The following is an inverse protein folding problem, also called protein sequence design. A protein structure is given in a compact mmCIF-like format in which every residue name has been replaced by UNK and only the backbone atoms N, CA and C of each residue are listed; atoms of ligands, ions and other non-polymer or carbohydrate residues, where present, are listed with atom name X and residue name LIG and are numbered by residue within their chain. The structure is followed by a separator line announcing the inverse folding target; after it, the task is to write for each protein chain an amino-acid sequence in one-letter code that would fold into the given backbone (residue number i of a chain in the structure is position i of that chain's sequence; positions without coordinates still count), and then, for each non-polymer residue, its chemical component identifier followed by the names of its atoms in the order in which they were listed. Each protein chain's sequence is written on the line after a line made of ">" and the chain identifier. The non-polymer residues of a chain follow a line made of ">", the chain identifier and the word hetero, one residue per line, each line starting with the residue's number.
data_IF_025131422818
#
_entry.id   IF_025131422818
#
_cell.length_a   1.000
_cell.length_b   1.000
_cell.length_c   1.000
_cell.angle_alpha   90.00
_cell.angle_beta   90.00
_cell.angle_gamma   90.00
#
_symmetry.space_group_name_H-M   'P 1'
#
loop_
_entity.id
_entity.type
_entity.pdbx_description
1 polymer ?
#
# COMPACT_ATOMS: atom_id res chain seq x y z
N UNK A 1 9.38 5.75 11.37
CA UNK A 1 9.26 4.00 11.51
C UNK A 1 7.89 4.04 12.49
N UNK A 2 6.70 3.25 11.86
CA UNK A 2 5.68 3.53 13.29
C UNK A 2 6.09 2.24 13.70
N UNK A 3 6.08 1.60 15.02
CA UNK A 3 6.06 0.70 15.64
C UNK A 3 4.81 0.34 16.47
N UNK A 4 3.72 -0.45 16.41
CA UNK A 4 2.52 -0.75 16.85
C UNK A 4 3.05 -2.44 17.68
N UNK A 5 3.80 -2.17 18.90
CA UNK A 5 3.71 -3.51 19.87
C UNK A 5 2.88 -3.67 20.75
N UNK A 6 2.21 -4.65 20.77
CA UNK A 6 1.46 -5.56 21.63
C UNK A 6 2.66 -6.59 21.75
N UNK A 7 2.95 -7.15 22.80
CA UNK A 7 4.09 -7.83 23.60
C UNK A 7 3.98 -9.71 22.92
N UNK A 8 3.07 -9.17 21.71
CA UNK A 8 2.85 -11.07 20.94
C UNK A 8 4.15 -11.05 20.21
N UNK A 9 5.05 -12.05 19.22
CA UNK A 9 5.61 -12.44 18.38
C UNK A 9 4.33 -12.43 17.17
N UNK A 10 4.87 -11.43 16.09
CA UNK A 10 4.10 -11.21 14.94
C UNK A 10 4.28 -12.60 14.25
N UNK A 11 3.17 -12.97 13.45
CA UNK A 11 2.72 -14.08 12.90
C UNK A 11 3.04 -13.23 11.24
N UNK A 12 3.07 -12.73 10.80
CA UNK A 12 3.32 -11.87 9.91
C UNK A 12 3.76 -10.41 9.70
N UNK A 13 4.41 -10.10 9.03
CA UNK A 13 5.36 -9.01 8.12
C UNK A 13 4.84 -8.32 7.04
N UNK A 14 4.43 -7.28 7.30
CA UNK A 14 3.77 -6.13 5.95
C UNK A 14 5.08 -4.79 5.85
N UNK A 15 5.48 -4.57 4.80
CA UNK A 15 6.50 -3.78 4.29
C UNK A 15 5.80 -3.07 3.05
N UNK A 16 5.64 -1.98 3.05
CA UNK A 16 4.99 -0.84 2.41
C UNK A 16 6.22 -0.05 2.03
N UNK A 17 6.31 -0.28 0.45
CA UNK A 17 7.28 0.75 -0.24
C UNK A 17 6.90 1.73 -1.12
N UNK A 18 7.46 2.75 -1.08
CA UNK A 18 7.58 3.34 -2.08
C UNK A 18 8.09 3.62 -2.95
N UNK A 19 8.05 3.33 -4.30
CA UNK A 19 8.85 3.55 -5.38
C UNK A 19 8.15 5.08 -6.40
N UNK A 20 9.26 5.97 -6.32
CA UNK A 20 9.28 6.75 -6.60
C UNK A 20 9.23 6.26 -8.40
N UNK A 21 8.92 7.12 -9.31
CA UNK A 21 8.32 6.57 -10.58
C UNK A 21 9.52 7.51 -11.76
N UNK A 22 10.74 7.30 -11.22
CA UNK A 22 11.87 7.71 -11.77
C UNK A 22 12.94 6.88 -11.97
N UNK A 23 13.85 6.63 -13.18
CA UNK A 23 14.68 6.43 -13.40
C UNK A 23 15.99 6.11 -12.29
N UNK A 24 16.18 4.99 -11.51
CA UNK A 24 17.73 4.77 -10.44
C UNK A 24 17.49 5.87 -9.17
N UNK A 25 16.21 5.83 -9.11
CA UNK A 25 15.57 6.38 -7.52
C UNK A 25 15.65 5.23 -6.81
N UNK A 26 16.09 5.03 -5.39
CA UNK A 26 15.69 3.32 -5.18
C UNK A 26 14.68 4.05 -4.09
N UNK A 27 13.80 2.65 -4.05
CA UNK A 27 12.81 2.36 -3.07
C UNK A 27 12.67 2.76 -1.95
N UNK A 28 12.11 3.94 -1.17
CA UNK A 28 11.76 3.88 0.50
C UNK A 28 10.75 3.08 1.09
N UNK A 29 11.14 3.04 2.17
CA UNK A 29 10.31 1.71 2.89
C UNK A 29 9.65 2.98 3.76
N UNK A 30 8.40 2.87 3.64
CA UNK A 30 7.26 3.52 4.08
C UNK A 30 6.91 3.28 6.10
N UNK A 31 6.18 2.49 5.78
CA UNK A 31 6.20 1.21 7.10
C UNK A 31 6.34 -0.09 6.92
N UNK A 32 6.93 -0.65 8.73
CA UNK A 32 6.85 -2.16 8.54
C UNK A 32 5.61 -2.56 9.51
N UNK A 33 4.69 -3.27 9.07
CA UNK A 33 3.38 -3.14 10.03
C UNK A 33 3.36 -4.66 10.67
N UNK A 34 3.63 -5.23 11.49
CA UNK A 34 3.24 -6.36 12.50
C UNK A 34 1.80 -6.69 12.24
N UNK A 35 2.00 -7.82 11.83
CA UNK A 35 0.32 -8.64 12.13
C UNK A 35 0.36 -9.67 12.47
N UNK A 36 -0.92 -10.36 13.04
CA UNK A 36 -1.33 -11.49 13.08
C UNK A 36 -2.49 -12.06 12.29
N UNK A 37 -3.27 -11.50 11.40
CA UNK A 37 -4.13 -11.69 10.75
C UNK A 37 -3.85 -11.80 9.20
N UNK A 38 -4.56 -13.22 8.13
CA UNK A 38 -4.50 -13.10 6.91
C UNK A 38 -5.68 -13.05 6.88
N UNK A 39 -6.71 -12.75 7.52
CA UNK A 39 -8.22 -11.79 6.79
C UNK A 39 -7.63 -10.87 5.71
N UNK A 40 -8.84 -10.68 4.32
CA UNK A 40 -8.71 -9.70 3.59
C UNK A 40 -8.94 -8.25 4.55
N UNK A 41 -10.32 -8.56 4.97
CA UNK A 41 -10.85 -7.12 5.73
C UNK A 41 -9.76 -6.40 6.84
N UNK A 42 -8.35 -7.38 7.35
CA UNK A 42 -7.51 -7.09 8.22
C UNK A 42 -6.56 -6.20 7.33
N UNK A 43 -5.97 -6.91 6.32
CA UNK A 43 -4.90 -6.15 5.06
C UNK A 43 -5.38 -4.92 4.74
N UNK A 44 -6.93 -5.32 4.07
CA UNK A 44 -7.80 -3.57 3.57
C UNK A 44 -7.63 -2.49 4.78
N UNK A 45 -7.88 -2.87 5.95
CA UNK A 45 -7.78 -1.68 7.23
C UNK A 45 -6.52 -1.20 7.12
N UNK A 46 -5.29 -1.69 6.69
CA UNK A 46 -4.36 -2.01 7.02
C UNK A 46 -3.79 -0.93 5.64
N UNK A 47 -4.00 -1.32 4.31
CA UNK A 47 -3.94 -0.51 2.91
C UNK A 47 -4.64 0.64 3.51
N UNK A 48 -5.25 0.96 3.75
CA UNK A 48 -6.86 1.96 4.02
C UNK A 48 -5.84 3.47 4.49
N UNK A 49 -5.62 2.70 6.35
CA UNK A 49 -4.14 3.73 6.71
C UNK A 49 -3.26 3.85 6.24
N UNK A 50 -2.56 3.48 5.71
CA UNK A 50 -1.42 4.05 4.81
C UNK A 50 -1.67 4.83 3.79
N UNK A 51 -2.76 4.61 3.23
CA UNK A 51 -2.70 5.66 2.08
C UNK A 51 -3.70 6.95 3.05
N UNK A 52 -4.27 6.48 3.94
CA UNK A 52 -4.62 8.09 4.68
C UNK A 52 -3.68 8.78 5.14
N UNK A 53 -2.47 7.97 5.56
CA UNK A 53 -1.11 8.22 6.07
C UNK A 53 -0.31 8.96 5.00
N UNK A 54 -0.49 8.48 4.06
CA UNK A 54 0.55 9.46 2.72
C UNK A 54 -0.49 10.54 2.23
N UNK A 55 -1.31 10.58 1.85
CA UNK A 55 -2.62 11.76 2.05
C UNK A 55 -2.37 12.28 3.01
N UNK A 56 -1.93 12.10 4.50
CA UNK A 56 -1.83 13.02 5.29
C UNK A 56 -0.89 14.23 5.37
N UNK A 57 0.62 13.22 4.83
CA UNK A 57 1.62 13.79 4.29
C UNK A 57 2.15 14.39 3.02
N UNK A 58 0.55 14.19 2.06
CA UNK A 58 0.91 14.98 0.71
C UNK A 58 1.48 14.58 -0.11
N UNK A 59 1.85 13.41 0.14
CA UNK A 59 2.45 11.91 -0.83
C UNK A 59 1.32 11.59 -1.69
N UNK A 60 0.95 11.77 -3.06
CA UNK A 60 -0.02 11.14 -3.83
C UNK A 60 0.07 10.43 -4.18
N UNK A 61 -0.38 9.11 -4.21
CA UNK A 61 -0.35 7.76 -4.81
C UNK A 61 -1.28 7.45 -5.94
N UNK A 62 -0.09 6.70 -6.72
CA UNK A 62 -0.43 6.93 -8.00
C UNK A 62 -1.06 5.29 -8.55
N UNK A 63 -0.34 4.23 -7.72
CA UNK A 63 -0.35 3.05 -7.89
C UNK A 63 0.09 2.02 -6.65
N UNK A 64 -1.21 1.45 -6.11
CA UNK A 64 -0.73 0.26 -5.05
C UNK A 64 -0.42 -1.46 -6.07
N UNK A 65 0.51 -1.64 -5.47
CA UNK A 65 0.48 -3.58 -5.87
C UNK A 65 0.43 -4.81 -4.35
N UNK A 66 0.31 -5.63 -4.56
CA UNK A 66 0.89 -6.52 -4.17
C UNK A 66 1.21 -7.45 -4.33
N UNK A 67 2.27 -8.45 -3.06
CA UNK A 67 3.61 -9.04 -3.88
C UNK A 67 3.04 -10.38 -4.56
N UNK A 68 1.55 -10.65 -4.78
CA UNK A 68 0.78 -11.83 -5.61
C UNK A 68 0.39 -12.33 -4.42
N UNK A 69 0.24 -12.83 -2.99
CA UNK A 69 -0.49 -13.45 -2.03
C UNK A 69 -1.96 -13.03 -2.52
N UNK A 70 -2.72 -14.02 -2.21
CA UNK A 70 -4.43 -14.28 -2.89
C UNK A 70 -5.12 -13.25 -1.71
N UNK A 71 -4.60 -13.18 -0.71
CA UNK A 71 -5.27 -12.23 0.42
C UNK A 71 -4.99 -10.58 0.20
N UNK A 72 -4.02 -10.44 0.09
CA UNK A 72 -3.15 -9.04 -0.16
C UNK A 72 -3.62 -8.69 -1.85
N UNK A 73 -3.59 -9.16 -2.64
CA UNK A 73 -4.54 -9.28 -4.21
C UNK A 73 -6.03 -8.74 -3.91
N UNK A 74 -7.16 -9.64 -2.98
CA UNK A 74 -8.02 -9.18 -2.55
C UNK A 74 -8.16 -8.05 -2.01
N UNK A 75 -7.67 -7.90 -0.55
CA UNK A 75 -8.10 -6.55 -0.32
C UNK A 75 -7.48 -5.45 -0.77
N UNK A 76 -6.03 -5.65 -2.11
CA UNK A 76 -6.19 -4.27 -2.91
C UNK A 76 -7.32 -3.90 -4.22
N UNK A 77 -7.93 -5.25 -4.31
CA UNK A 77 -9.27 -4.95 -5.40
C UNK A 77 -9.82 -4.51 -4.61
N UNK A 78 -10.23 -4.51 -3.24
CA UNK A 78 -10.77 -4.08 -2.32
C UNK A 78 -10.50 -2.32 -2.57
N UNK A 79 -9.30 -1.80 -2.26
CA UNK A 79 -9.43 -0.41 -2.54
C UNK A 79 -9.67 0.45 -3.62
N UNK A 80 -8.83 -0.54 -4.59
CA UNK A 80 -9.52 -0.57 -5.78
C UNK A 80 -10.87 -0.13 -6.51
N UNK A 81 -11.99 -0.72 -5.15
CA UNK A 81 -13.68 -0.41 -5.74
C UNK A 81 -13.90 1.11 -4.92
N UNK A 82 -12.92 1.58 -4.24
CA UNK A 82 -13.67 2.86 -3.37
C UNK A 82 -13.92 3.88 -4.59
N UNK A 83 -15.30 4.51 -4.43
CA UNK A 83 -15.59 5.44 -5.18
C UNK A 83 -14.76 6.88 -4.84
N UNK A 84 -14.07 7.28 -5.83
CA UNK A 84 -13.71 8.38 -5.67
C UNK A 84 -14.20 9.42 -6.49
N UNK A 85 -14.28 10.26 -6.33
CA UNK A 85 -15.45 11.74 -6.39
C UNK A 85 -14.40 12.15 -8.04
N UNK A 86 -12.73 12.20 -7.72
CA UNK A 86 -12.49 11.97 -8.77
C UNK A 86 -11.08 11.20 -9.35
N UNK A 87 -11.48 10.54 -10.58
CA UNK A 87 -10.60 9.61 -11.49
C UNK A 87 -9.74 10.76 -12.14
N UNK A 88 -8.24 10.41 -11.59
CA UNK A 88 -7.11 11.07 -12.75
C UNK A 88 -6.70 9.87 -13.42
N UNK A 89 -6.59 10.33 -14.60
CA UNK A 89 -6.12 9.06 -15.92
C UNK A 89 -4.57 9.71 -16.67
N UNK A 90 -3.44 9.75 -16.05
CA UNK A 90 -2.51 9.51 -16.37
C UNK A 90 -2.26 8.63 -17.82
N UNK A 91 -2.04 9.52 -18.88
CA UNK A 91 -1.41 9.35 -20.51
C UNK A 91 -0.08 9.67 -20.62
N UNK A 92 0.85 8.68 -20.30
CA UNK A 92 2.19 9.08 -20.80
C UNK A 92 2.59 7.46 -21.62
N UNK A 93 3.49 7.79 -22.73
CA UNK A 93 3.34 6.73 -23.49
C UNK A 93 4.72 6.35 -23.05
N UNK A 94 5.33 6.89 -22.22
CA UNK A 94 6.63 6.34 -21.50
C UNK A 94 6.42 5.86 -20.21
N UNK A 95 5.65 5.41 -19.56
CA UNK A 95 4.67 5.08 -18.18
C UNK A 95 3.99 3.99 -18.95
N UNK A 96 4.29 2.88 -18.53
CA UNK A 96 3.45 1.64 -18.88
C UNK A 96 3.46 1.02 -17.21
N UNK A 97 2.11 1.22 -17.08
CA UNK A 97 2.15 0.52 -15.46
C UNK A 97 2.07 -1.23 -15.64
N UNK A 98 3.60 -1.48 -15.16
CA UNK A 98 3.12 -3.37 -15.69
C UNK A 98 2.69 -3.90 -14.21
#
# INVERSE_FOLDING_TARGET
>A
MLFLANNAIAKYVRVYILQVPIPKVPPFVLGIILNNSENVSDVYEIHKQVLELAAHFKIHILSIGADGVSVEIKAQKNIMQINTETKLEFNDKLYIFI
#
